data_IF_508752379853
#
_entry.id   IF_508752379853
#
_cell.length_a   1.000
_cell.length_b   1.000
_cell.length_c   1.000
_cell.angle_alpha   90.00
_cell.angle_beta   90.00
_cell.angle_gamma   90.00
#
_symmetry.space_group_name_H-M   'P 1'
#
loop_
_entity.id
_entity.type
_entity.pdbx_description
1 polymer ?
#
# COMPACT_ATOMS: atom_id res chain seq x y z
N UNK A 1 22.50 -4.64 -5.63
CA UNK A 1 21.40 -5.03 -5.45
C UNK A 1 20.33 -5.88 -6.22
N UNK A 2 19.58 -6.98 -5.41
CA UNK A 2 19.16 -8.11 -6.54
C UNK A 2 17.82 -6.63 -7.04
N UNK A 3 17.33 -7.41 -8.22
CA UNK A 3 15.77 -6.93 -8.85
C UNK A 3 14.90 -6.76 -8.32
N UNK A 4 14.98 -7.37 -7.11
CA UNK A 4 13.38 -6.95 -5.89
C UNK A 4 14.02 -5.44 -4.92
N UNK A 5 15.25 -5.83 -5.05
CA UNK A 5 15.22 -3.96 -3.84
C UNK A 5 15.68 -2.79 -5.17
N UNK A 6 15.84 -3.19 -6.51
CA UNK A 6 16.01 -2.17 -7.53
C UNK A 6 14.63 -1.68 -7.23
N UNK A 7 13.54 -2.25 -7.88
CA UNK A 7 12.51 -2.22 -7.84
C UNK A 7 11.85 -1.87 -6.73
N UNK A 8 12.06 -1.92 -5.57
CA UNK A 8 11.67 -1.23 -4.13
C UNK A 8 12.43 -0.13 -4.49
N UNK A 9 13.11 0.43 -4.32
CA UNK A 9 14.10 2.10 -3.99
C UNK A 9 13.74 2.71 -5.24
N UNK A 10 12.93 2.52 -6.76
CA UNK A 10 12.38 3.11 -7.23
C UNK A 10 10.88 2.95 -7.60
N UNK A 11 10.46 2.32 -6.60
CA UNK A 11 8.65 2.74 -6.54
C UNK A 11 8.68 3.53 -5.05
N UNK A 12 9.35 3.61 -3.84
CA UNK A 12 9.41 4.70 -3.21
C UNK A 12 9.64 5.94 -3.97
N UNK A 13 10.77 6.08 -4.99
CA UNK A 13 10.66 7.21 -5.09
C UNK A 13 9.97 7.70 -6.19
N UNK A 14 9.11 6.62 -7.14
CA UNK A 14 8.16 7.40 -7.79
C UNK A 14 6.83 7.13 -7.09
N UNK A 15 6.61 6.98 -5.95
CA UNK A 15 5.60 7.16 -5.27
C UNK A 15 5.90 8.69 -4.54
N UNK A 16 7.02 8.81 -3.86
CA UNK A 16 6.90 10.34 -3.62
C UNK A 16 7.05 11.53 -4.61
N UNK A 17 7.07 11.15 -5.69
CA UNK A 17 6.95 12.41 -7.02
C UNK A 17 5.69 12.29 -7.38
N UNK A 18 4.40 11.13 -7.02
CA UNK A 18 3.20 11.55 -7.06
C UNK A 18 2.50 12.76 -6.96
N UNK A 19 1.83 13.49 -8.14
CA UNK A 19 1.01 14.14 -7.74
C UNK A 19 -0.65 14.89 -7.73
N UNK A 20 -0.96 13.91 -8.20
CA UNK A 20 -2.99 13.80 -8.51
C UNK A 20 -3.57 12.46 -7.78
N UNK A 21 -2.87 11.30 -8.19
CA UNK A 21 -3.63 9.91 -7.62
C UNK A 21 -2.52 8.87 -7.42
N UNK A 22 -2.74 7.93 -6.76
CA UNK A 22 -1.83 6.50 -6.64
C UNK A 22 -2.70 5.51 -6.54
N UNK A 23 -2.71 4.62 -7.42
CA UNK A 23 -3.37 3.31 -7.38
C UNK A 23 -2.06 2.44 -7.30
N UNK A 24 -2.70 1.27 -6.43
CA UNK A 24 -2.07 0.16 -6.62
C UNK A 24 -2.95 -1.06 -5.98
N UNK A 25 -2.19 -2.13 -6.84
CA UNK A 25 -2.95 -3.80 -7.08
C UNK A 25 -1.94 -4.45 -6.53
N UNK A 26 -2.01 -5.14 -5.36
CA UNK A 26 -1.22 -6.11 -4.91
C UNK A 26 -1.58 -7.81 -4.62
N UNK A 27 -1.15 -8.69 -5.26
CA UNK A 27 -1.20 -9.86 -4.64
C UNK A 27 -1.50 -10.61 -3.37
N UNK A 28 0.09 -10.21 -2.80
CA UNK A 28 0.15 -10.12 -1.30
C UNK A 28 0.68 -9.13 -1.12
N UNK A 29 0.24 -8.22 0.08
CA UNK A 29 0.82 -7.93 0.89
C UNK A 29 1.56 -7.67 2.48
N UNK A 30 2.10 -7.91 2.87
CA UNK A 30 2.59 -8.23 4.16
C UNK A 30 3.41 -7.55 5.30
N UNK A 31 3.09 -7.44 6.27
CA UNK A 31 3.69 -6.14 6.89
C UNK A 31 5.38 -6.49 7.27
N UNK A 32 6.09 -5.25 7.89
CA UNK A 32 7.29 -5.72 7.67
C UNK A 32 8.01 -4.16 6.91
N UNK A 33 9.16 -4.19 6.94
CA UNK A 33 9.77 -2.98 6.37
C UNK A 33 9.90 -2.35 4.82
N UNK A 34 9.17 -3.43 3.88
CA UNK A 34 8.95 -2.64 2.81
C UNK A 34 7.38 -1.94 2.57
N UNK A 35 6.66 -2.87 2.76
CA UNK A 35 5.28 -1.94 3.21
C UNK A 35 4.51 -0.83 4.17
N UNK A 36 5.93 -1.05 5.40
CA UNK A 36 5.87 -0.13 6.48
C UNK A 36 6.53 0.93 5.50
N UNK A 37 7.27 1.37 5.34
CA UNK A 37 7.88 2.52 3.94
C UNK A 37 7.32 2.79 3.09
N UNK A 38 6.31 2.03 2.38
CA UNK A 38 5.05 2.45 1.01
C UNK A 38 4.53 3.22 1.84
N UNK A 39 3.46 2.32 2.85
CA UNK A 39 2.35 3.06 3.48
C UNK A 39 2.68 4.30 4.19
N UNK A 40 3.84 4.55 4.82
CA UNK A 40 4.50 5.91 5.21
C UNK A 40 4.29 7.23 4.32
N UNK A 41 4.50 6.50 2.74
CA UNK A 41 4.41 7.44 1.49
C UNK A 41 2.90 7.56 1.54
N UNK A 42 2.10 6.79 0.93
CA UNK A 42 0.91 6.53 0.94
C UNK A 42 -0.15 7.50 1.42
N UNK A 43 0.71 7.12 3.02
CA UNK A 43 -0.21 8.76 4.12
C UNK A 43 -0.45 9.87 4.04
N UNK A 44 1.15 10.01 3.74
CA UNK A 44 1.79 11.45 3.10
C UNK A 44 0.74 12.22 2.18
N UNK A 45 1.06 11.05 1.08
CA UNK A 45 0.24 11.55 -0.62
C UNK A 45 -1.03 11.96 -0.08
N UNK A 46 -2.25 10.84 0.71
CA UNK A 46 -2.94 11.08 1.15
C UNK A 46 -3.75 12.27 2.13
N UNK A 47 -2.88 12.69 3.22
CA UNK A 47 -2.93 13.67 3.57
C UNK A 47 -2.89 14.78 2.86
N UNK A 48 -1.36 15.00 1.74
CA UNK A 48 -1.56 15.82 0.83
C UNK A 48 -2.57 16.13 -0.24
N UNK A 49 -3.99 15.22 -0.12
CA UNK A 49 -5.14 15.21 -1.08
C UNK A 49 -5.28 14.92 -1.91
N UNK A 50 -4.35 13.40 -2.33
CA UNK A 50 -3.90 12.59 -3.56
C UNK A 50 -5.21 12.07 -3.24
N UNK A 51 -5.20 11.45 -4.55
CA UNK A 51 -6.44 9.99 -4.67
C UNK A 51 -5.38 8.81 -4.39
N UNK A 52 -5.40 7.90 -3.18
CA UNK A 52 -4.71 6.72 -3.12
C UNK A 52 -6.03 5.51 -2.72
N UNK A 53 -5.49 4.90 -3.52
CA UNK A 53 -6.64 3.42 -3.54
C UNK A 53 -5.65 2.43 -4.04
N UNK A 54 -5.58 1.50 -3.11
CA UNK A 54 -4.82 0.01 -2.74
C UNK A 54 -6.23 -0.78 -2.89
N UNK A 55 -6.13 -2.20 -3.78
CA UNK A 55 -6.28 -2.99 -4.14
C UNK A 55 -5.30 -4.10 -3.48
N UNK A 56 -5.80 -5.35 -2.65
CA UNK A 56 -5.19 -6.51 -2.35
C UNK A 56 -6.12 -7.94 -2.27
N UNK A 57 -5.54 -9.11 -2.21
CA UNK A 57 -6.07 -9.93 -1.79
C UNK A 57 -6.40 -10.27 -0.53
N UNK A 58 -7.14 -10.04 -0.51
CA UNK A 58 -8.08 -10.45 1.29
C UNK A 58 -7.50 -12.11 1.57
N UNK A 59 -7.96 -13.53 1.27
CA UNK A 59 -7.47 -14.46 1.17
C UNK A 59 -6.22 -14.45 1.27
N UNK A 60 -5.30 -14.20 -0.01
CA UNK A 60 -3.80 -14.28 0.29
C UNK A 60 -2.71 -13.03 0.99
N UNK A 61 -3.78 -12.29 1.53
CA UNK A 61 -2.92 -11.92 3.01
C UNK A 61 -3.77 -11.91 4.42
N UNK A 62 -4.49 -12.94 4.68
CA UNK A 62 -4.86 -13.08 6.05
C UNK A 62 -3.89 -13.49 6.87
N UNK A 63 -2.89 -14.25 6.68
CA UNK A 63 -1.76 -14.75 7.51
C UNK A 63 -0.68 -14.01 7.81
N UNK A 64 -0.80 -12.67 6.51
CA UNK A 64 0.38 -11.71 6.34
C UNK A 64 -0.24 -9.95 7.03
N UNK A 65 -0.83 -10.21 7.17
CA UNK A 65 -1.80 -8.74 7.79
C UNK A 65 -2.69 -9.24 9.26
N UNK A 66 -2.53 -7.87 10.09
CA UNK A 66 -3.85 -7.45 11.07
C UNK A 66 -5.18 -7.93 10.81
N UNK A 67 -5.36 -8.62 11.60
CA UNK A 67 -6.84 -8.33 11.26
C UNK A 67 -8.07 -6.86 11.24
N UNK A 68 -7.20 -6.13 11.85
CA UNK A 68 -7.59 -4.24 11.31
C UNK A 68 -6.98 -3.63 10.37
N UNK A 69 -5.99 -4.75 9.38
CA UNK A 69 -5.41 -3.98 8.52
C UNK A 69 -6.07 -3.11 7.78
N UNK A 70 -7.25 -3.57 6.91
CA UNK A 70 -8.16 -2.79 6.26
C UNK A 70 -8.14 -1.58 6.79
N UNK A 71 -8.72 -1.31 7.97
CA UNK A 71 -9.53 0.11 9.00
C UNK A 71 -8.59 0.86 9.23
N UNK A 72 -7.27 0.52 9.51
CA UNK A 72 -5.82 1.18 9.44
C UNK A 72 -5.43 2.18 8.54
N UNK A 73 -5.45 1.26 7.16
CA UNK A 73 -5.59 2.04 6.09
C UNK A 73 -6.62 3.10 5.80
N UNK A 74 -7.80 2.88 5.44
CA UNK A 74 -9.03 3.82 5.06
C UNK A 74 -8.63 4.59 6.16
N UNK A 75 -8.60 4.88 7.93
CA UNK A 75 -8.02 5.93 8.72
C UNK A 75 -7.01 6.59 8.54
N UNK A 76 -6.21 6.39 7.79
CA UNK A 76 -4.75 7.26 6.74
C UNK A 76 -5.58 7.69 5.56
N UNK A 77 -6.64 7.64 5.31
CA UNK A 77 -7.22 8.19 4.23
C UNK A 77 -6.83 7.77 2.91
N UNK A 78 -6.90 6.61 2.96
CA UNK A 78 -6.35 5.57 1.42
C UNK A 78 -7.42 4.92 1.27
N UNK A 79 -8.56 4.87 0.18
CA UNK A 79 -9.18 4.14 -0.24
C UNK A 79 -8.93 2.44 -0.51
N UNK A 80 -9.46 1.46 0.07
CA UNK A 80 -9.10 0.19 0.33
C UNK A 80 -10.42 -0.80 -0.33
N UNK A 81 -9.83 -1.27 -0.81
CA UNK A 81 -10.67 -2.31 -1.95
C UNK A 81 -10.11 -3.76 -1.64
N UNK A 82 -11.18 -4.89 -1.10
CA UNK A 82 -10.74 -6.62 -0.82
C UNK A 82 -10.64 -7.09 -2.07
N UNK A 83 -10.00 -7.73 -2.58
CA UNK A 83 -10.29 -8.40 -4.30
C UNK A 83 -10.54 -9.74 -3.24
N UNK A 84 -11.69 -10.85 -3.50
CA UNK A 84 -11.62 -12.05 -3.05
C UNK A 84 -12.31 -12.30 -1.69
N UNK A 85 -12.94 -11.09 -0.97
CA UNK A 85 -13.40 -10.77 0.50
C UNK A 85 -13.82 -12.21 1.03
N UNK A 86 -13.11 -12.53 2.54
CA UNK A 86 -13.48 -13.40 3.01
C UNK A 86 -14.16 -13.27 4.44
#
# INVERSE_FOLDING_TARGET
>A
MTPGEALYASLLEELSKAEHFIFMEYFIIGEGKMWESILEILETKAKQGLDVRVIYDDFGCLQKTKLNFKKNLIAKGIKVVNFNPF
#
